data_IF_543945886510
#
_entry.id   IF_543945886510
#
_cell.length_a   1.000
_cell.length_b   1.000
_cell.length_c   1.000
_cell.angle_alpha   90.00
_cell.angle_beta   90.00
_cell.angle_gamma   90.00
#
_symmetry.space_group_name_H-M   'P 1'
#
loop_
_entity.id
_entity.type
_entity.pdbx_description
1 polymer ?
#
# COMPACT_ATOMS: atom_id res chain seq x y z
N UNK A 1 9.46 13.00 -1.04
CA UNK A 1 10.68 12.66 -2.34
C UNK A 1 10.52 10.90 -2.35
N UNK A 2 11.65 10.50 -1.28
CA UNK A 2 11.85 9.22 -1.39
C UNK A 2 11.02 8.46 -0.79
N UNK A 3 10.28 8.86 -0.05
CA UNK A 3 9.05 7.80 0.75
C UNK A 3 7.68 7.61 -0.28
N UNK A 4 7.88 8.70 -1.04
CA UNK A 4 6.83 9.23 -1.72
C UNK A 4 6.43 8.07 -3.46
N UNK A 5 8.01 7.44 -3.73
CA UNK A 5 8.65 6.95 -4.97
C UNK A 5 8.25 5.54 -4.17
N UNK A 6 8.83 5.05 -3.48
CA UNK A 6 8.72 3.54 -2.70
C UNK A 6 7.11 3.29 -2.46
N UNK A 7 6.74 4.05 -1.95
CA UNK A 7 5.61 3.38 -1.66
C UNK A 7 4.94 3.41 -2.91
N UNK A 8 4.58 4.55 -3.79
CA UNK A 8 3.25 3.94 -4.92
C UNK A 8 3.81 2.81 -6.12
N UNK A 9 5.08 2.40 -5.96
CA UNK A 9 5.84 1.42 -6.62
C UNK A 9 5.09 0.09 -6.05
N UNK A 10 4.65 0.06 -4.25
CA UNK A 10 4.11 -0.63 -3.37
C UNK A 10 2.92 -0.77 -3.82
N UNK A 11 2.16 0.23 -4.22
CA UNK A 11 0.64 0.19 -4.34
C UNK A 11 0.22 -0.60 -5.74
N UNK A 12 0.78 -0.50 -6.87
CA UNK A 12 0.87 -1.48 -7.68
C UNK A 12 1.13 -2.83 -7.97
N UNK A 13 2.02 -3.19 -6.62
CA UNK A 13 2.28 -4.42 -6.73
C UNK A 13 1.61 -5.56 -5.36
N UNK A 14 0.15 -5.15 -5.55
CA UNK A 14 -1.20 -5.62 -5.20
C UNK A 14 -0.34 -5.99 -3.06
N UNK A 15 0.14 -5.25 -2.45
CA UNK A 15 0.53 -5.73 -1.39
C UNK A 15 -1.02 -5.17 -0.82
N UNK A 16 -1.04 -5.50 0.45
CA UNK A 16 -2.02 -4.74 1.64
C UNK A 16 -1.62 -4.01 2.26
N UNK A 17 -2.42 -2.86 2.69
CA UNK A 17 -1.99 -1.43 3.19
C UNK A 17 -0.31 -2.01 4.55
N UNK A 18 -0.85 -2.78 5.54
CA UNK A 18 0.37 -3.41 6.28
C UNK A 18 1.61 -3.84 5.32
N UNK A 19 1.58 -4.32 4.52
CA UNK A 19 2.64 -4.92 3.79
C UNK A 19 3.46 -4.19 3.43
N UNK A 20 2.92 -2.81 2.42
CA UNK A 20 3.44 -1.89 1.72
C UNK A 20 3.77 -0.90 3.03
N UNK A 21 3.61 -0.75 4.03
CA UNK A 21 4.52 0.19 5.04
C UNK A 21 5.08 -0.82 6.31
N UNK A 22 5.12 -2.01 6.43
CA UNK A 22 6.12 -2.74 7.12
C UNK A 22 7.69 -2.72 6.95
N UNK A 23 8.01 -2.01 6.33
CA UNK A 23 9.56 -1.94 5.94
C UNK A 23 9.92 -0.94 6.63
N UNK A 24 9.15 0.81 6.54
CA UNK A 24 9.52 1.26 7.41
C UNK A 24 9.44 1.09 8.95
N UNK A 25 8.73 0.12 9.02
CA UNK A 25 8.64 0.32 10.83
C UNK A 25 9.88 -0.63 11.07
N UNK A 26 10.07 -1.54 10.10
CA UNK A 26 11.74 -2.62 10.13
C UNK A 26 12.58 -1.54 10.77
N UNK A 27 12.81 -0.18 10.42
CA UNK A 27 13.73 0.43 10.38
C UNK A 27 14.22 0.43 11.57
N UNK A 28 13.31 0.32 12.85
CA UNK A 28 13.45 0.50 14.12
C UNK A 28 13.93 -0.65 14.92
N UNK A 29 13.80 -2.15 14.35
CA UNK A 29 14.07 -2.96 14.25
C UNK A 29 15.69 -3.14 13.99
N UNK A 30 15.99 -2.78 12.60
CA UNK A 30 17.17 -2.93 11.38
C UNK A 30 18.36 -1.81 12.74
N UNK A 31 17.86 -0.73 12.76
CA UNK A 31 18.96 0.13 13.20
C UNK A 31 19.24 0.02 14.84
N UNK A 32 18.02 -0.68 15.94
CA UNK A 32 18.83 -1.38 16.81
C UNK A 32 19.50 -2.30 16.66
N UNK A 33 19.23 -3.19 15.90
CA UNK A 33 20.41 -4.03 15.95
C UNK A 33 21.84 -3.50 15.19
N UNK A 34 22.12 -2.90 14.79
CA UNK A 34 23.07 -2.28 13.99
C UNK A 34 24.04 -1.44 15.07
N UNK A 35 22.40 -0.88 15.90
CA UNK A 35 23.73 0.16 17.07
C UNK A 35 24.51 -1.21 17.89
N UNK A 36 23.59 -2.36 18.34
CA UNK A 36 23.60 -2.81 19.69
C UNK A 36 24.79 -3.85 19.29
N UNK A 37 25.54 -4.06 18.19
CA UNK A 37 26.42 -4.77 17.88
C UNK A 37 27.98 -4.42 17.88
N UNK A 38 28.14 -2.96 18.13
CA UNK A 38 29.47 -1.90 18.10
C UNK A 38 29.32 -1.67 19.85
N UNK A 39 29.89 -1.89 20.41
CA UNK A 39 30.35 -1.27 21.92
C UNK A 39 30.54 0.53 21.76
N UNK A 40 31.09 0.92 20.63
CA UNK A 40 31.42 2.57 20.38
C UNK A 40 29.66 3.15 20.06
N UNK A 41 28.96 2.41 19.68
CA UNK A 41 27.58 2.77 19.03
C UNK A 41 26.89 2.58 20.09
N UNK A 42 26.55 1.37 21.24
CA UNK A 42 25.72 1.42 21.68
C UNK A 42 25.36 2.11 22.97
N UNK A 43 25.34 2.86 23.49
CA UNK A 43 25.40 4.24 24.58
C UNK A 43 24.22 5.19 23.25
N UNK A 44 24.19 5.11 22.15
CA UNK A 44 23.53 5.76 21.06
C UNK A 44 21.58 4.68 21.20
N UNK A 45 21.68 4.23 21.57
CA UNK A 45 20.54 3.44 22.19
C UNK A 45 19.52 4.40 22.78
N UNK A 46 20.00 4.87 24.06
CA UNK A 46 19.40 5.44 24.60
C UNK A 46 18.37 7.15 23.95
N UNK A 47 19.23 7.07 22.72
CA UNK A 47 18.69 8.32 22.23
C UNK A 47 17.97 8.25 20.90
N UNK A 48 16.89 6.61 20.90
CA UNK A 48 16.22 5.94 19.68
C UNK A 48 14.61 6.34 19.97
N UNK A 49 14.14 7.05 21.07
CA UNK A 49 13.34 7.62 21.62
C UNK A 49 12.20 8.61 20.19
N UNK A 50 13.22 9.31 19.99
CA UNK A 50 13.15 10.05 19.26
C UNK A 50 12.84 9.70 17.85
N UNK A 51 14.19 8.59 16.84
CA UNK A 51 13.66 7.99 16.02
C UNK A 51 13.06 7.24 15.97
N UNK A 52 12.39 6.36 16.81
CA UNK A 52 11.12 5.84 16.89
C UNK A 52 10.27 6.50 16.69
N UNK A 53 9.85 7.95 17.60
CA UNK A 53 8.21 8.81 17.12
C UNK A 53 8.39 9.06 15.41
N UNK A 54 9.38 9.26 14.59
CA UNK A 54 10.20 9.91 13.76
C UNK A 54 9.72 8.91 12.36
N UNK A 55 9.99 7.39 12.98
CA UNK A 55 9.96 6.02 12.02
C UNK A 55 8.28 5.75 12.12
N UNK A 56 7.54 6.30 13.47
CA UNK A 56 5.97 6.04 13.18
C UNK A 56 5.69 6.99 12.19
N UNK A 57 5.85 8.48 12.16
CA UNK A 57 5.58 9.45 11.21
C UNK A 57 5.39 9.07 10.07
N UNK A 58 6.62 8.40 9.79
CA UNK A 58 6.82 8.35 8.70
C UNK A 58 6.14 7.01 8.14
N UNK A 59 5.92 6.64 8.84
CA UNK A 59 4.62 4.72 8.54
C UNK A 59 3.36 5.57 8.34
N UNK A 60 3.25 6.35 8.75
CA UNK A 60 1.51 7.21 8.65
C UNK A 60 1.86 7.65 7.66
N UNK A 61 2.50 8.64 6.96
CA UNK A 61 2.22 9.21 6.07
C UNK A 61 2.77 8.08 4.67
N UNK A 62 3.06 7.27 4.90
CA UNK A 62 3.15 6.17 3.60
C UNK A 62 1.96 5.58 3.76
N UNK A 63 1.42 5.14 4.48
CA UNK A 63 -0.12 4.37 4.54
C UNK A 63 -0.70 5.79 3.88
N UNK A 64 -0.77 7.20 4.25
CA UNK A 64 -1.94 7.87 3.76
C UNK A 64 -1.37 7.72 1.71
N UNK A 65 -0.09 7.83 1.74
CA UNK A 65 0.13 7.54 0.06
C UNK A 65 -0.07 6.59 -0.55
N UNK A 66 0.19 5.31 0.26
CA UNK A 66 -0.13 4.31 -0.34
C UNK A 66 -2.30 4.01 -0.55
N UNK A 67 -2.79 4.86 0.25
CA UNK A 67 -4.15 4.69 0.49
C UNK A 67 -4.84 5.66 -0.65
N UNK A 68 -3.98 6.68 -1.09
CA UNK A 68 -4.10 7.56 -1.87
C UNK A 68 -3.89 7.30 -3.55
N UNK A 69 -3.44 5.76 -3.67
CA UNK A 69 -2.38 5.22 -4.76
C UNK A 69 -3.46 4.02 -5.17
N UNK A 70 -4.00 3.94 -4.63
CA UNK A 70 -4.74 2.07 -4.39
C UNK A 70 -6.41 2.65 -4.63
N UNK A 71 -6.90 4.42 -3.92
CA UNK A 71 -8.15 5.06 -4.76
C UNK A 71 -7.92 5.60 -5.33
N UNK A 72 -6.61 6.22 -6.23
CA UNK A 72 -7.09 6.36 -7.95
C UNK A 72 -6.63 5.15 -8.81
N UNK A 73 -6.21 4.13 -8.51
CA UNK A 73 -6.15 2.66 -9.50
C UNK A 73 -7.86 2.40 -9.59
N UNK A 74 -8.29 2.17 -7.91
CA UNK A 74 -9.88 2.02 -8.20
C UNK A 74 -10.55 2.62 -8.95
N UNK A 75 -10.66 4.26 -8.71
CA UNK A 75 -11.03 5.33 -9.99
C UNK A 75 -10.66 4.91 -11.38
N UNK A 76 -9.87 4.61 -11.83
CA UNK A 76 -9.44 4.43 -12.83
C UNK A 76 -10.20 3.31 -13.33
N UNK A 77 -9.86 2.03 -12.65
CA UNK A 77 -10.79 0.70 -13.32
C UNK A 77 -12.40 0.93 -13.10
N UNK A 78 -12.86 1.49 -12.47
CA UNK A 78 -14.28 1.67 -12.78
C UNK A 78 -14.45 2.44 -13.82
N UNK A 79 -13.48 4.14 -14.04
CA UNK A 79 -13.82 4.40 -15.58
C UNK A 79 -13.82 3.78 -16.27
N UNK A 80 -12.55 2.89 -16.69
CA UNK A 80 -12.29 1.74 -17.85
C UNK A 80 -13.90 1.11 -17.97
N UNK A 81 -14.66 0.89 -17.28
CA UNK A 81 -15.58 -0.58 -17.14
C UNK A 81 -16.69 0.43 -17.76
N UNK A 82 -16.87 1.49 -16.86
CA UNK A 82 -17.97 2.43 -17.33
C UNK A 82 -17.48 3.13 -18.77
N UNK A 83 -16.51 3.59 -19.38
CA UNK A 83 -16.68 3.96 -20.54
C UNK A 83 -16.48 3.04 -21.75
N UNK A 84 -16.83 1.69 -21.55
CA UNK A 84 -16.80 0.86 -22.30
C UNK A 84 -15.65 0.34 -23.12
N UNK A 85 -14.42 0.90 -23.04
CA UNK A 85 -13.05 0.21 -23.67
C UNK A 85 -12.43 -0.48 -22.53
N UNK A 86 -13.12 -1.28 -22.05
CA UNK A 86 -12.50 -2.64 -21.62
C UNK A 86 -12.76 -3.83 -22.23
N UNK A 87 -12.80 -3.61 -23.67
CA UNK A 87 -12.41 -4.24 -24.69
C UNK A 87 -11.43 -5.03 -25.02
N UNK A 88 -9.94 -4.24 -24.92
CA UNK A 88 -8.97 -4.16 -25.39
C UNK A 88 -7.98 -5.11 -24.32
N UNK A 89 -8.40 -5.97 -23.53
CA UNK A 89 -7.58 -6.67 -22.54
C UNK A 89 -8.55 -8.36 -22.21
N UNK A 90 -8.87 -8.85 -23.39
CA UNK A 90 -8.90 -10.54 -23.44
C UNK A 90 -10.33 -10.88 -22.00
N UNK A 91 -11.30 -10.06 -21.82
CA UNK A 91 -12.04 -10.26 -21.49
C UNK A 91 -13.95 -9.93 -21.38
N UNK A 92 -14.96 -10.94 -21.79
CA UNK A 92 -15.95 -10.94 -22.42
C UNK A 92 -17.00 -9.84 -22.15
N UNK A 93 -17.71 -9.37 -23.15
CA UNK A 93 -18.85 -8.21 -22.63
C UNK A 93 -19.25 -7.27 -21.27
N UNK A 94 -19.04 -6.75 -21.42
CA UNK A 94 -18.88 -5.89 -19.78
C UNK A 94 -20.81 -5.99 -19.67
N UNK A 95 -20.87 -6.25 -20.74
CA UNK A 95 -23.07 -6.28 -20.63
C UNK A 95 -23.22 -7.60 -19.74
N UNK A 96 -21.91 -8.39 -20.55
CA UNK A 96 -22.94 -9.84 -19.71
C UNK A 96 -22.20 -9.67 -18.35
N UNK A 97 -21.23 -9.19 -17.71
CA UNK A 97 -20.74 -9.64 -16.38
C UNK A 97 -21.87 -8.86 -15.71
N UNK A 98 -22.06 -7.54 -15.75
CA UNK A 98 -23.27 -6.98 -15.46
C UNK A 98 -24.47 -8.14 -14.72
N UNK A 99 -24.94 -8.27 -16.10
CA UNK A 99 -25.96 -9.06 -16.33
C UNK A 99 -25.84 -9.79 -15.61
N UNK A 100 -24.82 -10.66 -15.46
CA UNK A 100 -24.84 -12.15 -13.87
C UNK A 100 -24.70 -11.69 -12.69
N UNK A 101 -24.00 -10.42 -12.34
CA UNK A 101 -24.28 -9.99 -10.91
C UNK A 101 -25.49 -9.24 -10.61
N UNK A 102 -26.17 -8.72 -11.23
CA UNK A 102 -27.59 -8.77 -11.04
C UNK A 102 -28.39 -9.73 -10.73
N UNK A 103 -28.44 -11.36 -11.77
CA UNK A 103 -29.01 -12.28 -11.40
C UNK A 103 -28.69 -13.24 -10.51
N UNK A 104 -27.69 -12.80 -9.86
CA UNK A 104 -27.36 -13.42 -8.90
C UNK A 104 -27.63 -12.60 -7.68
N UNK A 105 -27.70 -11.24 -7.55
CA UNK A 105 -28.43 -10.75 -6.68
C UNK A 105 -29.77 -10.92 -6.66
N UNK A 106 -30.68 -11.46 -7.72
CA UNK A 106 -32.16 -11.99 -7.63
C UNK A 106 -32.25 -13.15 -6.72
N UNK A 107 -31.33 -14.38 -7.17
CA UNK A 107 -31.52 -15.24 -6.18
C UNK A 107 -31.39 -15.25 -4.96
N UNK A 108 -30.66 -14.59 -4.25
CA UNK A 108 -30.52 -14.57 -2.24
C UNK A 108 -31.93 -13.83 -1.80
N UNK A 109 -32.99 -13.65 -2.83
CA UNK A 109 -34.41 -13.27 -1.94
C UNK A 109 -35.48 -14.07 -2.90
#
# INVERSE_FOLDING_TARGET
EPLDQVIRIRAVQEFTPAQAVSPILELKWVVKQVLSADKDTRPLLAELDSFDCDVDRAALAAFDIYMNCREQLHKARIFELKSGNFILSDSGCPSALIRKNSQDKSRIH
#
